data_IF_304953023415
#
_entry.id   IF_304953023415
#
_cell.length_a   1.000
_cell.length_b   1.000
_cell.length_c   1.000
_cell.angle_alpha   90.00
_cell.angle_beta   90.00
_cell.angle_gamma   90.00
#
_symmetry.space_group_name_H-M   'P 1'
#
loop_
_entity.id
_entity.type
_entity.pdbx_description
1 polymer ?
#
# COMPACT_ATOMS: atom_id res chain seq x y z
N UNK A 1 41.20 0.56 51.42
CA UNK A 1 40.52 1.58 50.22
C UNK A 1 40.15 1.49 49.00
N UNK A 2 39.37 0.50 48.63
CA UNK A 2 39.49 -0.07 47.12
C UNK A 2 37.52 0.86 46.55
N UNK A 3 37.96 1.30 45.69
CA UNK A 3 36.59 2.29 44.93
C UNK A 3 36.62 1.00 43.66
N UNK A 4 35.50 0.26 43.73
CA UNK A 4 35.10 -0.03 42.75
C UNK A 4 34.24 0.99 41.68
N UNK A 5 34.56 1.64 40.73
CA UNK A 5 33.87 2.57 39.54
C UNK A 5 32.71 1.28 38.90
N UNK A 6 31.40 1.54 39.21
CA UNK A 6 30.27 1.02 38.31
C UNK A 6 30.01 2.04 37.31
N UNK A 7 30.28 1.82 36.20
CA UNK A 7 29.82 2.46 34.92
C UNK A 7 28.29 2.05 34.54
N UNK A 8 27.79 2.94 34.77
CA UNK A 8 26.01 2.64 34.52
C UNK A 8 25.96 2.38 32.76
N UNK A 9 25.61 1.15 32.51
CA UNK A 9 25.42 0.67 31.25
C UNK A 9 23.98 1.65 31.00
N UNK A 10 24.06 2.57 30.20
CA UNK A 10 23.27 3.33 29.16
C UNK A 10 22.81 2.37 28.62
N UNK A 11 21.52 2.06 28.62
CA UNK A 11 20.56 1.52 27.76
C UNK A 11 20.62 1.87 26.42
N UNK A 12 21.11 1.69 25.41
CA UNK A 12 21.21 1.55 23.92
C UNK A 12 19.91 2.03 23.94
N UNK A 13 19.24 2.76 23.55
CA UNK A 13 17.91 2.57 22.47
C UNK A 13 18.86 1.74 21.60
N UNK A 14 18.76 0.55 21.26
CA UNK A 14 18.76 -0.20 19.72
C UNK A 14 17.29 0.21 19.16
N UNK A 15 17.82 1.80 18.42
CA UNK A 15 16.66 2.07 17.36
C UNK A 15 17.03 0.72 16.44
N UNK A 16 16.04 -0.44 16.37
CA UNK A 16 15.97 -1.45 15.40
C UNK A 16 15.48 -0.64 14.67
N UNK A 17 16.45 0.04 13.85
CA UNK A 17 16.22 0.07 12.56
C UNK A 17 15.94 -0.85 11.35
N UNK A 18 14.61 -1.64 11.51
CA UNK A 18 14.03 -2.31 10.84
C UNK A 18 14.04 -1.85 9.40
N UNK A 19 15.23 -1.55 8.56
CA UNK A 19 15.21 -1.11 7.40
C UNK A 19 14.98 -2.58 7.06
N UNK A 20 13.48 -3.15 6.82
CA UNK A 20 13.35 -4.09 6.36
C UNK A 20 13.10 -3.40 5.20
N UNK A 21 14.10 -3.56 3.61
CA UNK A 21 14.25 -3.57 2.54
C UNK A 21 13.00 -4.99 2.33
N UNK A 22 11.69 -4.52 2.11
CA UNK A 22 11.17 -5.11 1.48
C UNK A 22 11.54 -5.68 0.39
N UNK A 23 12.18 -6.59 0.30
CA UNK A 23 11.87 -7.06 -1.29
C UNK A 23 10.88 -7.41 -1.97
N UNK A 24 9.89 -6.74 -2.32
CA UNK A 24 8.87 -7.02 -3.65
C UNK A 24 9.68 -7.59 -4.18
N UNK A 25 9.79 -8.87 -3.98
CA UNK A 25 9.68 -9.87 -5.75
C UNK A 25 8.96 -9.03 -6.73
N UNK A 26 9.50 -8.30 -7.46
CA UNK A 26 9.46 -7.36 -8.24
C UNK A 26 9.55 -8.03 -9.39
N UNK A 27 9.26 -9.48 -9.77
CA UNK A 27 9.20 -10.44 -10.68
C UNK A 27 7.85 -10.28 -11.44
N UNK A 28 6.91 -10.03 -11.01
CA UNK A 28 5.68 -8.80 -11.42
C UNK A 28 5.45 -7.58 -11.31
N UNK A 29 5.67 -7.00 -12.21
CA UNK A 29 5.59 -5.36 -12.56
C UNK A 29 4.24 -4.68 -13.22
N UNK A 30 3.47 -4.07 -12.55
CA UNK A 30 1.93 -3.88 -13.23
C UNK A 30 2.17 -3.10 -14.70
N UNK A 31 1.00 -3.91 -15.33
CA UNK A 31 0.56 -3.25 -16.82
C UNK A 31 -0.34 -2.22 -16.55
N UNK A 32 -0.66 -1.45 -15.51
CA UNK A 32 -1.55 -0.01 -14.86
C UNK A 32 -0.75 0.94 -15.47
N UNK A 33 -1.38 1.72 -16.39
CA UNK A 33 -1.21 2.99 -16.99
C UNK A 33 -1.30 4.24 -16.79
N UNK A 34 -1.01 4.86 -14.82
CA UNK A 34 -1.10 6.52 -15.06
C UNK A 34 -1.09 6.88 -16.12
N UNK A 35 -1.93 8.11 -16.50
CA UNK A 35 -1.67 8.86 -17.36
C UNK A 35 -2.04 10.31 -16.60
N UNK A 36 -2.78 10.28 -15.74
CA UNK A 36 -2.96 11.65 -15.52
C UNK A 36 -2.49 11.80 -13.85
N UNK A 37 -2.01 12.80 -12.90
CA UNK A 37 -2.55 13.21 -12.12
C UNK A 37 -3.62 12.89 -10.92
N UNK A 38 -2.81 12.79 -9.75
CA UNK A 38 -3.91 12.16 -8.94
C UNK A 38 -4.28 13.52 -8.58
N UNK A 39 -5.75 14.14 -7.88
CA UNK A 39 -6.35 15.29 -7.73
C UNK A 39 -6.30 15.86 -5.96
N UNK A 40 -4.82 14.97 -5.50
CA UNK A 40 -4.35 15.40 -3.99
C UNK A 40 -3.46 15.25 -3.86
N UNK A 41 -2.66 16.28 -2.80
CA UNK A 41 -1.33 16.32 -2.91
C UNK A 41 -0.93 14.61 -1.83
N UNK A 42 0.49 14.45 -2.00
CA UNK A 42 1.25 13.34 -1.00
C UNK A 42 0.52 13.74 0.56
N UNK A 43 0.80 14.85 1.10
CA UNK A 43 0.09 15.32 2.45
C UNK A 43 -0.85 14.88 2.50
N UNK A 44 -1.78 14.92 1.72
CA UNK A 44 -3.64 15.36 1.94
C UNK A 44 -4.04 13.69 1.99
N UNK A 45 -3.35 12.98 1.15
CA UNK A 45 -3.89 11.68 0.72
C UNK A 45 -3.47 10.96 1.94
N UNK A 46 -2.06 10.96 2.89
CA UNK A 46 -1.65 10.15 3.68
C UNK A 46 -2.18 10.92 5.35
N UNK A 47 -2.96 11.79 4.78
CA UNK A 47 -3.53 12.47 6.61
C UNK A 47 -4.78 11.99 6.66
N UNK A 48 -5.61 12.09 5.13
CA UNK A 48 -6.84 11.71 4.95
C UNK A 48 -6.74 10.30 5.40
N UNK A 49 -6.38 9.48 4.73
CA UNK A 49 -5.96 7.74 5.01
C UNK A 49 -5.98 7.10 6.85
N UNK A 50 -4.47 8.19 7.03
CA UNK A 50 -4.41 7.96 8.71
C UNK A 50 -5.03 8.60 9.45
N UNK A 51 -6.13 9.27 9.20
CA UNK A 51 -7.31 10.11 10.11
C UNK A 51 -8.48 8.43 10.00
N UNK A 52 -8.64 8.16 9.00
CA UNK A 52 -9.64 6.79 8.65
C UNK A 52 -9.34 5.77 9.82
N UNK A 53 -8.09 5.53 9.71
CA UNK A 53 -7.49 4.14 10.06
C UNK A 53 -7.10 4.36 11.61
N UNK A 54 -7.15 5.82 11.67
CA UNK A 54 -7.29 5.54 13.51
C UNK A 54 -8.39 5.04 14.21
N UNK A 55 -9.85 5.14 13.93
CA UNK A 55 -10.67 4.33 14.31
C UNK A 55 -10.74 2.85 13.96
N UNK A 56 -9.79 1.82 13.33
CA UNK A 56 -9.77 0.96 13.23
C UNK A 56 -8.54 0.01 14.02
N UNK A 57 -7.65 0.67 14.80
CA UNK A 57 -6.52 0.68 15.64
C UNK A 57 -5.42 0.27 14.38
N UNK A 58 -5.43 0.42 13.57
CA UNK A 58 -4.28 0.59 12.58
C UNK A 58 -3.71 1.80 12.36
N UNK A 59 -2.61 2.28 12.85
CA UNK A 59 -1.28 3.28 12.79
C UNK A 59 -0.79 3.20 11.86
N UNK A 60 -0.54 4.92 11.33
CA UNK A 60 0.46 5.31 9.70
C UNK A 60 2.00 5.72 10.69
N UNK A 61 2.76 5.30 10.05
CA UNK A 61 4.24 6.04 10.27
C UNK A 61 4.34 7.70 9.33
N UNK A 62 5.22 8.40 9.80
CA UNK A 62 5.88 9.26 8.86
C UNK A 62 6.02 8.81 7.26
N UNK A 63 6.01 9.27 6.40
CA UNK A 63 6.02 8.92 5.14
C UNK A 63 7.46 9.17 4.96
N UNK A 64 7.89 8.62 4.33
CA UNK A 64 9.48 8.56 4.04
C UNK A 64 9.24 8.83 2.10
N UNK A 65 10.20 10.59 2.27
CA UNK A 65 10.08 11.11 0.97
C UNK A 65 11.19 10.93 0.42
N UNK A 66 11.01 10.22 -0.71
CA UNK A 66 11.99 9.84 -2.31
C UNK A 66 11.74 10.55 -3.54
N UNK A 67 12.91 11.17 -3.30
CA UNK A 67 13.06 12.49 -4.56
C UNK A 67 14.59 12.09 -5.49
N UNK A 68 15.32 11.39 -4.90
CA UNK A 68 16.59 11.29 -5.96
C UNK A 68 16.27 10.50 -6.72
N UNK A 69 17.18 10.78 -7.93
CA UNK A 69 17.11 9.35 -9.05
C UNK A 69 17.44 7.88 -8.57
N UNK A 70 18.42 7.91 -8.28
CA UNK A 70 19.45 6.27 -7.16
C UNK A 70 18.31 6.02 -6.24
N UNK A 71 17.68 6.72 -5.30
CA UNK A 71 16.44 6.35 -4.35
C UNK A 71 14.91 5.92 -5.18
N UNK A 72 14.67 6.95 -6.00
CA UNK A 72 13.86 6.48 -6.96
C UNK A 72 14.02 5.43 -7.98
N UNK A 73 14.78 4.94 -8.08
CA UNK A 73 14.94 3.60 -9.26
C UNK A 73 15.29 2.92 -8.33
N UNK A 74 15.87 2.70 -6.90
CA UNK A 74 15.94 1.14 -5.83
C UNK A 74 14.64 1.25 -5.30
N UNK A 75 13.88 1.92 -4.86
CA UNK A 75 12.92 1.94 -3.61
C UNK A 75 11.33 2.00 -4.49
N UNK A 76 11.07 2.82 -6.27
CA UNK A 76 9.88 3.24 -6.99
C UNK A 76 9.49 2.93 -7.89
N UNK A 77 10.44 1.03 -7.96
CA UNK A 77 10.09 0.63 -9.28
C UNK A 77 8.94 -0.44 -9.00
N UNK A 78 8.16 0.43 -9.57
CA UNK A 78 6.64 -0.81 -10.08
C UNK A 78 6.21 -0.72 -11.04
N UNK A 79 6.55 -0.47 -12.19
CA UNK A 79 6.04 -0.60 -13.46
C UNK A 79 6.63 -1.31 -14.54
N UNK A 80 6.27 -2.40 -15.15
CA UNK A 80 6.80 -2.99 -16.24
C UNK A 80 7.19 -1.83 -17.32
N UNK A 81 6.50 -1.57 -17.54
CA UNK A 81 6.96 -0.33 -19.50
C UNK A 81 7.98 0.42 -18.23
N UNK A 82 9.09 0.57 -19.07
CA UNK A 82 9.83 1.39 -18.80
C UNK A 82 9.72 3.02 -18.78
N UNK A 83 8.94 3.49 -20.30
CA UNK A 83 8.95 4.79 -19.95
C UNK A 83 7.80 4.93 -18.93
N UNK A 84 6.61 4.95 -18.27
CA UNK A 84 5.88 4.84 -17.74
C UNK A 84 6.75 5.10 -16.34
N UNK A 85 7.57 4.40 -15.98
CA UNK A 85 8.45 4.41 -15.02
C UNK A 85 9.43 5.41 -14.99
N UNK A 86 10.18 5.54 -15.98
CA UNK A 86 10.87 7.18 -16.06
C UNK A 86 9.66 7.95 -16.02
N UNK A 87 8.73 8.17 -15.70
CA UNK A 87 7.77 9.52 -15.50
C UNK A 87 7.04 9.32 -13.75
N UNK A 88 8.17 8.58 -12.96
CA UNK A 88 8.58 9.19 -11.57
C UNK A 88 9.32 9.36 -11.39
N UNK A 89 9.05 10.24 -10.94
CA UNK A 89 10.70 11.66 -10.17
C UNK A 89 10.50 11.69 -8.68
N UNK A 90 8.78 11.37 -7.89
CA UNK A 90 8.72 11.39 -6.10
C UNK A 90 8.22 10.19 -6.29
N UNK A 91 8.28 10.11 -4.96
CA UNK A 91 7.76 8.90 -4.17
C UNK A 91 7.37 8.85 -2.52
N UNK A 92 6.66 8.48 -1.87
CA UNK A 92 6.76 8.34 -0.95
C UNK A 92 5.82 6.80 -0.23
N UNK A 93 6.63 6.34 0.61
CA UNK A 93 6.05 5.14 1.30
C UNK A 93 6.15 5.61 2.80
N UNK A 94 4.50 4.90 3.43
CA UNK A 94 4.26 4.85 4.50
C UNK A 94 4.00 3.56 5.17
N UNK A 95 4.69 3.26 6.31
CA UNK A 95 4.35 1.91 6.78
C UNK A 95 2.88 2.17 7.61
N UNK A 96 2.23 0.85 7.65
CA UNK A 96 1.40 -0.10 8.38
C UNK A 96 1.37 -0.52 9.45
N UNK A 97 0.74 -0.58 10.36
CA UNK A 97 0.98 -0.95 11.75
C UNK A 97 -0.76 -1.43 12.68
N UNK A 98 -0.54 -2.92 13.07
CA UNK A 98 -1.61 -3.38 13.45
C UNK A 98 -1.71 -2.08 14.81
N UNK A 99 -2.90 -2.46 15.68
CA UNK A 99 -3.23 -2.37 17.19
C UNK A 99 -1.92 -2.80 17.83
N UNK A 100 -0.99 -3.95 17.84
CA UNK A 100 -0.30 -4.71 18.90
C UNK A 100 1.15 -4.17 18.27
N UNK A 101 1.13 -3.28 17.42
CA UNK A 101 2.82 -2.34 16.76
C UNK A 101 3.17 -3.46 15.60
N UNK A 102 2.47 -4.48 14.97
CA UNK A 102 3.36 -5.28 14.19
C UNK A 102 2.90 -5.02 12.71
N UNK A 103 3.79 -4.83 11.87
CA UNK A 103 4.09 -4.64 10.72
C UNK A 103 3.00 -5.83 9.96
N UNK A 104 2.04 -4.29 9.01
CA UNK A 104 0.67 -4.98 8.13
C UNK A 104 1.50 -5.02 6.75
N UNK A 105 2.30 -3.68 6.36
CA UNK A 105 3.09 -3.44 4.88
C UNK A 105 2.65 -1.66 4.32
N UNK A 106 3.08 -1.26 3.51
CA UNK A 106 2.49 0.11 2.98
C UNK A 106 2.30 0.80 2.27
N UNK A 107 1.94 2.04 2.13
CA UNK A 107 1.03 2.19 1.24
C UNK A 107 2.45 3.51 0.57
N UNK A 108 2.06 3.37 -0.65
CA UNK A 108 3.28 4.05 -1.91
C UNK A 108 2.54 4.98 -2.33
N UNK A 109 2.98 6.31 -3.02
CA UNK A 109 2.35 6.94 -3.70
C UNK A 109 3.47 7.89 -4.52
N UNK A 110 3.07 7.29 -5.72
CA UNK A 110 4.60 7.49 -6.85
C UNK A 110 3.77 8.78 -7.92
N UNK A 111 4.66 9.43 -8.23
CA UNK A 111 4.37 10.46 -9.58
C UNK A 111 5.41 11.55 -9.56
N UNK A 112 4.90 12.77 -9.85
CA UNK A 112 5.65 14.02 -10.15
C UNK A 112 6.39 14.44 -8.63
N UNK A 113 7.15 15.13 -8.65
CA UNK A 113 7.46 16.45 -7.18
C UNK A 113 6.34 17.26 -6.83
N UNK A 114 5.24 17.03 -7.49
CA UNK A 114 3.94 18.20 -7.48
C UNK A 114 2.77 17.33 -7.03
N UNK A 115 2.84 16.37 -7.29
CA UNK A 115 1.42 14.92 -7.18
C UNK A 115 1.66 14.20 -7.48
N UNK A 116 0.74 12.86 -7.06
CA UNK A 116 1.07 11.57 -6.99
C UNK A 116 -0.11 11.22 -8.31
N UNK A 117 0.47 10.35 -8.86
CA UNK A 117 -0.24 9.71 -10.34
C UNK A 117 -0.54 7.92 -10.04
N UNK A 118 -0.48 7.39 -9.25
CA UNK A 118 -0.41 6.02 -8.76
C UNK A 118 0.05 6.15 -6.99
N UNK A 119 -1.48 5.56 -6.63
CA UNK A 119 -1.06 4.99 -5.27
C UNK A 119 -0.86 3.41 -4.82
N UNK A 120 -0.05 2.82 -4.87
CA UNK A 120 0.01 1.59 -4.05
C UNK A 120 0.10 0.68 -2.77
N UNK A 121 -1.35 0.56 -2.09
CA UNK A 121 -1.19 -0.49 -1.00
C UNK A 121 -0.53 -2.05 -1.10
N UNK A 122 0.63 -2.17 -0.56
CA UNK A 122 0.95 -3.63 -0.13
C UNK A 122 0.57 -4.17 1.10
N UNK A 123 0.13 -5.45 1.63
CA UNK A 123 0.04 -6.08 2.39
C UNK A 123 0.26 -7.39 2.66
N UNK A 124 1.57 -8.20 3.31
CA UNK A 124 1.33 -9.30 3.29
C UNK A 124 0.33 -9.73 4.22
N UNK A 125 0.04 -10.97 3.88
CA UNK A 125 -0.68 -12.11 4.98
C UNK A 125 -0.14 -13.23 5.10
N UNK A 126 -0.58 -14.12 6.33
CA UNK A 126 -0.07 -15.38 6.26
C UNK A 126 -1.29 -16.50 5.57
N UNK A 127 -0.77 -17.66 5.44
CA UNK A 127 -1.50 -18.92 4.89
C UNK A 127 -2.90 -18.71 5.05
N UNK A 128 -3.38 -18.36 6.13
CA UNK A 128 -4.50 -18.42 7.01
C UNK A 128 -5.33 -16.92 6.63
N UNK A 129 -4.83 -15.88 6.26
CA UNK A 129 -5.38 -14.87 5.55
C UNK A 129 -5.89 -14.23 7.03
N UNK A 130 -5.37 -14.50 8.28
CA UNK A 130 -6.11 -14.19 9.42
C UNK A 130 -6.41 -12.19 9.86
N UNK A 131 -5.48 -11.26 8.42
CA UNK A 131 -5.31 -10.12 9.14
C UNK A 131 -6.08 -9.94 7.52
N UNK A 132 -7.02 -10.20 7.15
CA UNK A 132 -8.73 -10.28 6.06
C UNK A 132 -9.01 -8.95 6.39
N UNK A 133 -9.48 -8.99 8.14
CA UNK A 133 -10.29 -7.49 8.08
C UNK A 133 -9.52 -6.30 7.98
N UNK A 134 -7.78 -6.33 8.85
CA UNK A 134 -7.09 -5.27 8.35
C UNK A 134 -6.84 -5.10 6.90
N UNK A 135 -6.93 -5.73 6.05
CA UNK A 135 -6.64 -5.40 4.55
C UNK A 135 -8.28 -4.80 3.97
N UNK A 136 -9.15 -5.20 4.47
CA UNK A 136 -10.71 -4.58 4.38
C UNK A 136 -10.62 -2.94 5.05
N UNK A 137 -9.88 -2.69 5.93
CA UNK A 137 -9.86 -1.66 6.68
C UNK A 137 -8.75 -0.61 6.18
N UNK A 138 -7.79 -0.98 5.85
CA UNK A 138 -6.89 -0.38 4.64
C UNK A 138 -7.28 0.09 3.38
N UNK A 139 -7.82 -1.32 2.67
CA UNK A 139 -8.12 -0.92 1.26
C UNK A 139 -9.40 -0.01 1.10
N UNK A 140 -10.86 -0.35 2.12
CA UNK A 140 -11.65 0.72 2.20
C UNK A 140 -11.21 2.22 2.60
N UNK A 141 -10.31 2.17 3.40
CA UNK A 141 -9.92 3.79 3.76
C UNK A 141 -9.07 4.10 2.55
N UNK A 142 -8.30 3.78 1.70
CA UNK A 142 -7.72 4.22 0.71
C UNK A 142 -8.37 4.57 -0.32
N UNK A 143 -9.64 3.60 -0.79
CA UNK A 143 -10.47 4.02 -1.90
C UNK A 143 -12.00 5.20 -1.34
N UNK A 144 -12.31 5.32 -0.22
CA UNK A 144 -12.74 6.36 0.64
C UNK A 144 -12.57 7.20 0.53
N UNK A 145 -10.89 7.47 0.78
CA UNK A 145 -10.19 8.58 1.12
C UNK A 145 -9.93 9.18 -0.35
N UNK A 146 -9.52 8.46 -1.04
CA UNK A 146 -8.82 9.20 -2.30
C UNK A 146 -9.50 8.69 -3.76
N UNK A 147 -10.41 8.28 -3.20
CA UNK A 147 -11.67 8.07 -4.87
C UNK A 147 -12.94 8.28 -4.44
N UNK A 148 -13.70 7.90 -3.62
CA UNK A 148 -14.92 8.50 -3.20
C UNK A 148 -15.62 7.88 -2.13
N UNK A 149 -16.09 8.17 -1.22
CA UNK A 149 -16.93 7.70 -0.14
C UNK A 149 -18.65 7.34 -1.35
N UNK A 150 -18.47 7.09 -2.27
CA UNK A 150 -19.70 6.62 -3.32
C UNK A 150 -19.86 5.49 -3.36
N UNK A 151 -19.07 4.41 -2.95
CA UNK A 151 -19.39 2.89 -3.18
C UNK A 151 -20.39 2.48 -3.06
N UNK A 152 -21.56 2.89 -1.78
CA UNK A 152 -22.68 2.29 -1.52
C UNK A 152 -23.97 2.39 -2.52
N UNK A 153 -23.33 4.04 -3.12
CA UNK A 153 -24.70 4.69 -4.12
C UNK A 153 -24.53 4.12 -5.43
N UNK A 154 -22.83 3.94 -5.68
CA UNK A 154 -22.98 3.75 -7.52
C UNK A 154 -22.53 2.34 -7.45
N UNK A 155 -22.72 1.26 -6.44
CA UNK A 155 -22.30 -0.15 -6.64
C UNK A 155 -21.89 -0.75 -7.80
N UNK A 156 -20.30 0.01 -8.08
CA UNK A 156 -19.98 -0.65 -9.44
C UNK A 156 -19.72 -2.16 -9.58
N UNK A 157 -19.91 -2.08 -10.82
CA UNK A 157 -20.06 -3.37 -11.16
C UNK A 157 -21.09 -4.64 -10.73
N UNK A 158 -21.97 -3.75 -9.98
CA UNK A 158 -23.26 -4.39 -9.03
C UNK A 158 -22.33 -4.76 -7.64
N UNK A 159 -21.55 -4.71 -7.17
CA UNK A 159 -20.75 -4.85 -5.16
C UNK A 159 -21.37 -3.57 -4.80
N UNK A 160 -21.87 -4.25 -3.61
CA UNK A 160 -22.46 -3.68 -2.83
C UNK A 160 -21.62 -2.89 -2.04
N UNK A 161 -20.30 -3.25 -1.37
CA UNK A 161 -19.37 -2.32 -0.95
C UNK A 161 -18.30 -3.03 -0.83
N UNK A 162 -17.09 -2.29 -0.78
CA UNK A 162 -15.36 -2.42 -0.74
C UNK A 162 -15.54 -3.71 -0.36
N UNK A 163 -15.54 -4.09 0.79
CA UNK A 163 -15.39 -5.11 1.92
C UNK A 163 -15.51 -7.09 0.29
N UNK A 164 -17.11 -6.61 -0.24
CA UNK A 164 -17.43 -7.65 -0.45
C UNK A 164 -16.75 -7.88 -2.13
N UNK A 165 -15.91 -6.62 -2.96
CA UNK A 165 -15.29 -6.99 -3.66
C UNK A 165 -13.86 -7.66 -3.58
N UNK A 166 -13.32 -7.48 -2.39
CA UNK A 166 -12.04 -8.01 -1.37
C UNK A 166 -12.30 -9.58 -1.18
N UNK A 167 -14.18 -9.84 -0.51
CA UNK A 167 -14.30 -11.28 -0.78
C UNK A 167 -14.29 -11.88 -1.68
N UNK A 168 -14.85 -11.78 -2.74
CA UNK A 168 -14.80 -12.04 -4.12
C UNK A 168 -13.30 -12.47 -4.87
N UNK A 169 -12.63 -11.29 -4.37
CA UNK A 169 -11.64 -11.47 -4.78
C UNK A 169 -10.65 -12.60 -4.45
N UNK A 170 -11.01 -12.36 -2.98
CA UNK A 170 -9.71 -13.60 -2.47
C UNK A 170 -10.55 -14.90 -2.72
N UNK A 171 -12.00 -15.18 -2.90
CA UNK A 171 -12.34 -16.39 -3.50
C UNK A 171 -12.50 -17.06 -4.50
N UNK A 172 -12.23 -15.90 -5.56
CA UNK A 172 -11.76 -16.37 -6.66
C UNK A 172 -10.43 -16.79 -6.92
N UNK A 173 -9.59 -16.64 -5.95
CA UNK A 173 -8.23 -16.58 -6.09
C UNK A 173 -8.00 -17.90 -5.44
N UNK A 174 -8.51 -18.42 -4.45
CA UNK A 174 -8.06 -19.55 -3.65
C UNK A 174 -8.72 -20.87 -4.52
N UNK A 175 -10.24 -20.46 -5.36
CA UNK A 175 -11.37 -21.74 -5.59
C UNK A 175 -10.08 -22.27 -6.64
N UNK A 176 -9.10 -21.95 -7.37
CA UNK A 176 -8.26 -22.85 -7.95
C UNK A 176 -6.71 -22.34 -8.02
N UNK A 177 -6.68 -22.31 -6.34
CA UNK A 177 -4.95 -21.91 -6.01
C UNK A 177 -3.92 -21.36 -6.88
N UNK A 178 -4.63 -20.35 -7.51
CA UNK A 178 -4.00 -19.44 -8.31
C UNK A 178 -2.59 -19.27 -7.54
N UNK A 179 -1.91 -18.84 -8.24
CA UNK A 179 -0.08 -18.39 -8.11
C UNK A 179 -0.56 -16.71 -7.77
N UNK A 180 -1.17 -16.64 -8.61
CA UNK A 180 -1.73 -14.94 -9.38
C UNK A 180 -3.73 -14.80 -9.52
N UNK A 181 -3.62 -13.77 -9.41
CA UNK A 181 -5.09 -13.08 -9.71
C UNK A 181 -5.22 -11.54 -9.54
N UNK A 182 -5.78 -11.08 -10.58
CA UNK A 182 -5.94 -9.63 -10.54
C UNK A 182 -7.46 -9.64 -10.93
N UNK A 183 -8.27 -8.18 -10.66
CA UNK A 183 -9.43 -7.73 -10.71
C UNK A 183 -9.53 -5.94 -11.23
N UNK A 184 -9.80 -5.63 -12.03
CA UNK A 184 -10.09 -4.13 -12.15
C UNK A 184 -11.84 -3.46 -12.35
N UNK A 185 -11.81 -2.39 -11.64
CA UNK A 185 -12.64 -1.54 -11.45
C UNK A 185 -12.16 -0.07 -12.00
N UNK A 186 -13.45 0.25 -12.17
CA UNK A 186 -13.62 2.12 -12.36
C UNK A 186 -14.97 2.87 -11.55
N UNK A 187 -13.84 3.99 -10.70
CA UNK A 187 -14.61 3.99 -9.98
C UNK A 187 -14.96 6.32 -10.54
N UNK A 188 -15.39 6.74 -10.20
CA UNK A 188 -15.17 8.19 -10.41
C UNK A 188 -14.15 8.67 -11.33
N UNK A 189 -13.80 7.97 -12.28
CA UNK A 189 -12.91 8.47 -13.21
C UNK A 189 -11.59 7.58 -13.12
N UNK A 190 -11.08 7.35 -11.33
CA UNK A 190 -10.06 6.29 -11.46
C UNK A 190 -10.18 4.52 -11.70
N UNK A 191 -9.28 4.09 -12.08
CA UNK A 191 -8.94 2.97 -12.36
C UNK A 191 -8.46 2.75 -10.92
N UNK A 192 -9.08 1.14 -10.35
CA UNK A 192 -9.02 0.11 -9.08
C UNK A 192 -8.13 -1.05 -9.81
N UNK A 193 -7.28 -1.61 -9.34
CA UNK A 193 -6.87 -2.81 -9.51
C UNK A 193 -6.61 -3.24 -8.37
N UNK A 194 -7.00 -4.82 -7.84
CA UNK A 194 -6.87 -5.47 -6.63
C UNK A 194 -5.76 -6.75 -7.22
N UNK A 195 -4.67 -7.20 -7.05
CA UNK A 195 -4.09 -8.19 -6.84
C UNK A 195 -3.08 -9.05 -5.85
N UNK A 196 -3.56 -10.42 -5.91
CA UNK A 196 -3.27 -11.20 -4.37
C UNK A 196 -2.24 -11.95 -5.28
N UNK A 197 -0.98 -12.14 -5.03
CA UNK A 197 -0.11 -13.39 -5.39
C UNK A 197 0.12 -13.92 -4.04
N UNK A 198 0.10 -15.49 -4.16
CA UNK A 198 0.82 -16.43 -3.44
C UNK A 198 2.12 -16.66 -3.14
N UNK A 199 2.83 -16.83 -2.34
CA UNK A 199 4.61 -16.37 -2.04
C UNK A 199 4.13 -18.06 -0.85
N UNK A 200 5.83 -18.26 -0.39
CA UNK A 200 6.38 -18.28 0.38
C UNK A 200 5.81 -18.58 1.77
N UNK A 201 5.09 -17.42 2.24
CA UNK A 201 4.91 -16.53 3.57
C UNK A 201 3.41 -16.36 3.69
N UNK A 202 2.46 -16.76 2.27
CA UNK A 202 1.07 -16.62 2.16
C UNK A 202 0.67 -16.07 0.77
N UNK A 203 0.37 -15.06 1.51
CA UNK A 203 -0.40 -14.10 0.18
C UNK A 203 0.27 -12.50 0.37
N UNK A 204 0.40 -12.20 -0.54
CA UNK A 204 0.95 -10.71 -1.18
C UNK A 204 -0.49 -9.97 -1.70
N UNK A 205 -1.14 -9.26 -1.13
CA UNK A 205 -2.35 -8.42 -1.38
C UNK A 205 -1.49 -6.98 -1.74
N UNK A 206 -2.58 -6.34 -3.17
CA UNK A 206 -2.16 -5.31 -3.75
C UNK A 206 -3.48 -4.50 -3.99
N UNK A 207 -3.27 -3.24 -3.87
CA UNK A 207 -4.41 -2.44 -4.51
C UNK A 207 -3.77 -1.39 -4.69
N UNK A 208 -4.20 -1.06 -6.19
CA UNK A 208 -3.74 0.04 -6.92
C UNK A 208 -4.69 0.95 -7.34
N UNK A 209 -4.51 2.33 -7.17
CA UNK A 209 -5.44 3.70 -7.46
C UNK A 209 -4.38 4.82 -8.58
N UNK A 210 -5.23 4.50 -9.45
CA UNK A 210 -4.26 5.86 -10.65
C UNK A 210 -6.04 6.61 -11.46
N UNK A 211 -5.50 7.71 -11.94
CA UNK A 211 -6.39 7.98 -13.27
C UNK A 211 -6.22 7.06 -13.90
N UNK A 212 -7.91 7.00 -15.10
CA UNK A 212 -8.02 6.15 -16.07
C UNK A 212 -8.01 7.40 -17.28
N UNK A 213 -7.37 6.95 -17.88
CA UNK A 213 -7.27 7.66 -19.66
C UNK A 213 -8.34 7.38 -20.39
N UNK A 214 -9.61 7.94 -20.74
CA UNK A 214 -10.25 8.87 -21.46
C UNK A 214 -9.78 8.69 -23.13
#
# INVERSE_FOLDING_TARGET
MSKKIYFPVGIGIVIISIVLIINLDTNEKTNFEPTLALDFTYEDGNSNIKKTLEGTGISMSSPIKLSTPGNVEKFCSFFTDEDIQKLVEYCTSTELLDKDGNFLGNIHMVGTHDLPKLVLVVIQTDPFMKNLPEIKSVFGSVIENLVCSCWEELKPSGIENIDEWIDRHREFHLDAIRTHSKSNLNLEGKQLQIEITTNTEGYLWKLFVATHST
#
